data_IF_021421811838
#
_entry.id   IF_021421811838
#
_cell.length_a   1.000
_cell.length_b   1.000
_cell.length_c   1.000
_cell.angle_alpha   90.00
_cell.angle_beta   90.00
_cell.angle_gamma   90.00
#
_symmetry.space_group_name_H-M   'P 1'
#
loop_
_entity.id
_entity.type
_entity.pdbx_description
1 polymer ?
#
# COMPACT_ATOMS: atom_id res chain seq x y z
N UNK A 1 -6.26 14.07 -0.22
CA UNK A 1 -6.14 12.60 -0.19
C UNK A 1 -6.57 12.08 0.85
N UNK A 2 -7.28 11.16 0.99
CA UNK A 2 -7.83 10.34 1.79
C UNK A 2 -7.56 8.86 1.48
N UNK A 3 -6.61 8.24 2.18
CA UNK A 3 -6.81 6.74 1.77
C UNK A 3 -6.38 6.16 3.17
N UNK A 4 -7.82 5.28 3.27
CA UNK A 4 -7.73 4.87 4.59
C UNK A 4 -6.56 3.82 5.10
N UNK A 5 -6.02 3.88 6.59
CA UNK A 5 -5.42 3.33 7.15
C UNK A 5 -5.57 1.94 7.76
N UNK A 6 -5.28 1.10 7.49
CA UNK A 6 -5.91 -0.35 8.21
C UNK A 6 -5.17 -0.85 9.27
N UNK A 7 -5.35 -1.41 10.10
CA UNK A 7 -4.48 -2.40 10.88
C UNK A 7 -4.64 -3.76 10.48
N UNK A 8 -3.35 -4.39 10.05
CA UNK A 8 -3.72 -5.84 9.95
C UNK A 8 -2.33 -6.65 10.01
N UNK A 9 -1.91 -7.70 10.38
CA UNK A 9 -1.37 -8.76 10.62
C UNK A 9 -0.63 -9.33 9.28
N UNK A 10 0.84 -9.10 8.90
CA UNK A 10 1.15 -9.19 8.25
C UNK A 10 2.96 -9.80 8.60
N UNK A 11 3.22 -11.07 8.27
CA UNK A 11 4.42 -11.76 8.59
C UNK A 11 4.31 -11.79 10.40
N UNK A 12 3.14 -11.98 10.77
CA UNK A 12 2.93 -12.05 12.46
C UNK A 12 3.19 -10.80 12.90
N UNK A 13 3.64 -9.61 12.33
CA UNK A 13 3.73 -8.15 12.35
C UNK A 13 2.35 -7.20 12.50
N UNK A 14 1.95 -6.78 13.46
CA UNK A 14 0.95 -5.40 13.29
C UNK A 14 1.73 -4.43 12.58
N UNK A 15 0.69 -4.12 11.56
CA UNK A 15 1.08 -2.94 10.31
C UNK A 15 0.21 -2.17 9.88
N UNK A 16 0.27 -1.00 9.56
CA UNK A 16 -0.57 -0.27 9.02
C UNK A 16 -0.41 -1.35 7.31
N UNK A 17 -1.68 -1.05 6.86
CA UNK A 17 -2.19 -1.81 5.45
C UNK A 17 -2.95 -0.54 4.60
N UNK A 18 -3.30 -0.62 3.40
CA UNK A 18 -4.01 -0.14 2.67
C UNK A 18 -4.97 -1.43 2.15
N UNK A 19 -6.07 -0.80 1.90
CA UNK A 19 -6.91 -1.98 1.23
C UNK A 19 -6.92 -1.57 -0.30
N UNK A 20 -6.41 -2.93 -1.07
CA UNK A 20 -6.28 -2.91 -2.47
C UNK A 20 -7.40 -2.06 -3.53
N UNK A 21 -8.54 -2.31 -3.54
CA UNK A 21 -9.51 -2.02 -4.07
C UNK A 21 -9.86 -0.47 -3.71
N UNK A 22 -9.53 0.04 -2.90
CA UNK A 22 -9.83 1.49 -2.22
C UNK A 22 -8.73 1.91 -3.33
N UNK A 23 -7.21 1.45 -2.87
CA UNK A 23 -6.33 2.06 -3.98
C UNK A 23 -6.54 2.31 -5.12
N UNK A 24 -6.81 1.25 -5.64
CA UNK A 24 -7.25 0.88 -7.09
C UNK A 24 -8.35 1.74 -7.53
N UNK A 25 -9.23 2.37 -6.84
CA UNK A 25 -10.57 3.06 -7.07
C UNK A 25 -10.26 4.25 -7.18
N UNK A 26 -9.19 4.64 -5.99
CA UNK A 26 -8.57 5.97 -5.86
C UNK A 26 -7.57 6.60 -7.08
N UNK A 27 -7.12 5.62 -7.57
CA UNK A 27 -5.53 5.87 -8.56
C UNK A 27 -6.64 5.94 -9.56
N UNK A 28 -7.57 5.60 -10.00
CA UNK A 28 -8.84 6.06 -11.14
C UNK A 28 -8.20 4.48 -12.46
N UNK A 29 -7.29 3.45 -11.85
CA UNK A 29 -7.11 2.62 -12.75
C UNK A 29 -8.40 2.25 -13.88
N UNK A 30 -8.16 2.13 -14.95
CA UNK A 30 -9.53 1.35 -16.20
C UNK A 30 -9.67 0.14 -15.80
N UNK A 31 -8.25 -0.60 -15.69
CA UNK A 31 -8.11 -1.65 -15.27
C UNK A 31 -9.63 -2.74 -14.63
N UNK A 32 -9.82 -4.10 -14.57
CA UNK A 32 -10.66 -4.89 -14.06
C UNK A 32 -9.60 -5.40 -12.56
N UNK A 33 -10.05 -5.17 -11.76
CA UNK A 33 -9.52 -5.09 -9.98
C UNK A 33 -8.50 -6.15 -10.37
N UNK A 34 -9.12 -7.67 -10.57
CA UNK A 34 -8.51 -8.96 -10.48
C UNK A 34 -7.87 -9.03 -11.15
N UNK A 35 -7.82 -8.66 -12.70
CA UNK A 35 -6.69 -8.69 -13.24
C UNK A 35 -5.36 -7.39 -12.87
N UNK A 36 -5.75 -6.43 -12.88
CA UNK A 36 -4.90 -5.20 -12.29
C UNK A 36 -3.91 -5.83 -10.84
N UNK A 37 -4.36 -6.23 -9.65
CA UNK A 37 -3.56 -6.66 -8.59
C UNK A 37 -2.40 -7.84 -8.88
N UNK A 38 -3.01 -8.68 -10.00
CA UNK A 38 -2.25 -10.21 -10.30
C UNK A 38 -1.15 -9.64 -10.86
N UNK A 39 -1.56 -9.05 -12.27
CA UNK A 39 -0.54 -8.39 -13.32
C UNK A 39 0.30 -7.28 -12.35
N UNK A 40 0.29 -6.59 -11.30
CA UNK A 40 1.30 -5.56 -10.24
C UNK A 40 1.97 -6.54 -9.54
N UNK A 41 1.24 -7.55 -9.19
CA UNK A 41 2.26 -8.44 -7.98
C UNK A 41 2.98 -9.34 -8.88
N UNK A 42 2.88 -9.54 -10.06
CA UNK A 42 3.84 -10.57 -11.16
C UNK A 42 4.48 -9.15 -11.66
N UNK A 43 4.10 -8.76 -11.99
CA UNK A 43 5.37 -7.45 -12.82
C UNK A 43 6.09 -6.89 -12.03
N UNK A 44 5.98 -6.67 -10.88
CA UNK A 44 6.76 -5.53 -9.59
C UNK A 44 7.08 -6.91 -8.38
N UNK A 45 7.32 -7.91 -8.63
CA UNK A 45 7.80 -9.13 -7.81
C UNK A 45 7.29 -8.73 -6.26
N UNK A 46 5.90 -8.25 -5.48
CA UNK A 46 5.36 -8.35 -4.78
C UNK A 46 5.05 -9.77 -4.32
N UNK A 47 5.42 -9.66 -2.62
CA UNK A 47 5.54 -11.28 -2.00
C UNK A 47 4.65 -11.10 -1.12
N UNK A 48 3.73 -12.57 -1.38
CA UNK A 48 2.49 -12.61 0.34
C UNK A 48 3.03 -12.88 1.11
N UNK A 49 2.41 -12.46 2.00
CA UNK A 49 2.85 -12.22 3.70
C UNK A 49 4.24 -11.14 4.21
N UNK A 50 4.61 -10.93 2.96
CA UNK A 50 5.70 -9.06 3.25
C UNK A 50 5.15 -8.02 2.69
N UNK A 51 4.65 -7.77 1.73
CA UNK A 51 4.07 -6.88 0.65
C UNK A 51 2.46 -6.90 1.04
N UNK A 52 2.03 -7.92 0.55
CA UNK A 52 0.51 -8.16 1.26
C UNK A 52 0.40 -9.53 1.62
N UNK A 53 -1.14 -9.60 2.06
CA UNK A 53 -2.14 -10.48 2.54
C UNK A 53 -3.41 -10.61 1.94
N UNK A 54 -3.99 -12.07 1.19
CA UNK A 54 -4.91 -12.11 0.96
C UNK A 54 -5.99 -12.65 1.73
N UNK A 55 -7.71 -12.23 1.30
CA UNK A 55 -8.48 -13.03 2.53
C UNK A 55 -9.74 -13.09 1.79
N UNK A 56 -10.35 -14.03 2.49
CA UNK A 56 -11.73 -14.14 1.60
C UNK A 56 -12.69 -13.12 2.52
N UNK A 57 -13.48 -12.16 1.41
CA UNK A 57 -14.66 -11.49 1.36
C UNK A 57 -15.29 -12.55 2.61
N UNK A 58 -15.23 -11.74 4.01
CA UNK A 58 -16.76 -12.53 4.74
C UNK A 58 -18.44 -12.18 4.05
N UNK A 59 -18.59 -12.48 3.01
CA UNK A 59 -19.92 -12.33 2.64
C UNK A 59 -20.42 -13.50 3.51
N UNK A 60 -21.98 -13.39 4.38
CA UNK A 60 -22.46 -14.38 4.74
C UNK A 60 -22.90 -15.58 3.32
N UNK A 61 -21.70 -16.49 3.17
CA UNK A 61 -22.11 -17.38 1.97
C UNK A 61 -23.13 -16.70 1.36
N UNK A 62 -21.74 -16.48 -0.22
CA UNK A 62 -23.06 -16.11 -1.12
C UNK A 62 -23.80 -16.98 -2.01
N UNK A 63 -24.59 -16.38 -1.69
CA UNK A 63 -25.73 -17.31 -2.34
C UNK A 63 -25.28 -18.08 -3.66
N UNK A 64 -25.14 -17.89 -4.32
CA UNK A 64 -24.17 -18.08 -5.35
C UNK A 64 -22.91 -17.74 -5.68
N UNK A 65 -21.72 -18.78 -5.98
CA UNK A 65 -20.49 -18.36 -6.59
C UNK A 65 -19.12 -18.73 -5.68
N UNK A 66 -17.83 -18.23 -6.11
CA UNK A 66 -16.55 -18.48 -4.95
C UNK A 66 -16.92 -17.00 -4.56
N UNK A 67 -16.23 -16.93 -3.16
CA UNK A 67 -16.18 -15.72 -2.27
C UNK A 67 -14.74 -15.18 -3.01
N UNK A 68 -14.74 -13.48 -2.90
CA UNK A 68 -13.99 -12.69 -3.70
C UNK A 68 -12.63 -12.81 -2.89
N UNK A 69 -11.42 -12.37 -3.56
CA UNK A 69 -9.93 -12.41 -2.60
C UNK A 69 -9.95 -11.01 -2.59
N UNK A 70 -9.86 -10.46 -1.39
CA UNK A 70 -9.25 -8.90 -1.30
C UNK A 70 -7.44 -9.73 -0.55
N UNK A 71 -7.73 -8.04 -0.69
CA UNK A 71 -5.75 -7.64 -0.45
C UNK A 71 -5.20 -6.69 0.97
N UNK A 72 -4.50 -7.22 1.35
CA UNK A 72 -4.36 -5.95 2.22
C UNK A 72 -2.80 -5.67 1.85
N UNK A 73 -2.74 -4.45 1.72
CA UNK A 73 -1.08 -4.29 1.02
C UNK A 73 -0.16 -3.31 2.36
N UNK A 74 0.79 -3.75 2.00
CA UNK A 74 1.77 -2.92 3.12
C UNK A 74 1.76 -1.64 2.61
N UNK A 75 2.62 -0.25 3.23
CA UNK A 75 2.28 1.19 3.14
C UNK A 75 3.49 0.86 2.01
N UNK A 76 4.44 0.44 1.94
CA UNK A 76 5.56 0.31 0.72
C UNK A 76 5.04 0.14 -0.62
N UNK A 77 4.42 -1.45 -0.24
CA UNK A 77 3.66 -1.82 -1.59
C UNK A 77 2.67 -0.54 -2.42
N UNK A 78 1.32 -0.42 -1.32
CA UNK A 78 1.11 1.04 -1.99
C UNK A 78 1.81 2.14 -2.03
N UNK A 79 2.76 2.86 -1.87
CA UNK A 79 3.46 3.78 -2.29
C UNK A 79 3.94 3.51 -3.66
N UNK A 80 4.38 1.99 -4.31
CA UNK A 80 5.18 1.81 -5.31
C UNK A 80 4.50 1.56 -5.92
N UNK A 81 2.99 1.56 -6.48
CA UNK A 81 1.73 0.68 -7.08
C UNK A 81 1.15 2.31 -7.24
N UNK A 82 1.01 2.91 -6.25
CA UNK A 82 0.85 4.60 -6.73
C UNK A 82 1.82 5.37 -7.22
N UNK A 83 3.06 5.04 -7.42
CA UNK A 83 4.00 5.43 -8.17
C UNK A 83 3.63 5.14 -9.82
N UNK A 84 3.75 3.80 -9.71
CA UNK A 84 3.64 3.30 -11.09
C UNK A 84 2.93 3.00 -12.13
N UNK A 85 1.46 3.64 -11.47
CA UNK A 85 0.05 3.61 -11.91
C UNK A 85 -0.10 4.68 -13.21
N UNK A 86 1.08 5.80 -13.43
CA UNK A 86 0.84 6.83 -14.06
C UNK A 86 -0.40 7.70 -14.33
N UNK A 87 -1.12 7.53 -13.36
CA UNK A 87 -2.40 8.02 -13.36
C UNK A 87 -2.42 9.94 -12.44
N UNK A 88 -3.40 10.39 -12.81
CA UNK A 88 -3.11 11.78 -12.64
C UNK A 88 -2.93 12.07 -10.78
N UNK A 89 -3.92 10.59 -10.01
CA UNK A 89 -3.86 10.52 -9.06
C UNK A 89 -2.87 9.62 -7.95
N UNK A 90 -1.98 8.34 -8.99
CA UNK A 90 -0.96 8.32 -8.64
C UNK A 90 0.00 9.29 -8.91
N UNK A 91 0.13 10.31 -9.11
CA UNK A 91 1.24 11.95 -9.68
C UNK A 91 0.45 12.65 -8.38
N UNK A 92 -0.44 12.57 -7.68
CA UNK A 92 -0.72 13.42 -6.52
C UNK A 92 0.09 12.80 -5.12
N UNK A 93 0.10 11.10 -4.69
CA UNK A 93 -0.34 10.49 -4.26
C UNK A 93 1.48 10.71 -4.26
N UNK A 94 2.19 10.12 -5.05
CA UNK A 94 3.60 10.80 -5.41
C UNK A 94 4.07 11.74 -4.85
N UNK A 95 3.59 12.60 -5.31
CA UNK A 95 4.07 14.53 -4.68
C UNK A 95 4.19 14.54 -3.26
N UNK A 96 2.95 13.92 -3.02
CA UNK A 96 2.35 13.94 -0.89
C UNK A 96 3.41 12.76 -0.51
N UNK A 97 3.69 11.68 -1.52
CA UNK A 97 4.81 10.69 -0.59
C UNK A 97 6.23 11.55 -0.20
N UNK A 98 6.36 11.89 -1.33
CA UNK A 98 7.78 12.61 -1.52
C UNK A 98 7.81 13.77 -0.53
N UNK A 99 6.85 14.71 -0.59
CA UNK A 99 7.10 15.78 0.53
C UNK A 99 6.70 15.18 2.32
N UNK A 100 6.39 14.16 2.41
CA UNK A 100 5.87 13.74 3.35
C UNK A 100 7.45 13.28 4.04
N UNK A 101 8.09 12.69 3.26
CA UNK A 101 9.59 11.68 3.35
C UNK A 101 10.32 13.05 3.96
N UNK A 102 10.09 14.30 3.03
CA UNK A 102 11.21 15.37 2.96
C UNK A 102 11.10 15.77 4.31
N UNK A 103 9.42 15.86 5.32
CA UNK A 103 9.35 16.78 6.72
C UNK A 103 9.84 15.56 7.60
N UNK A 104 9.65 14.49 7.39
CA UNK A 104 9.68 13.34 8.24
C UNK A 104 11.32 13.39 8.83
N UNK A 105 12.36 13.40 7.65
CA UNK A 105 13.88 13.37 7.19
C UNK A 105 14.16 14.81 7.84
N UNK A 106 13.42 16.07 7.80
CA UNK A 106 13.82 17.18 8.76
C UNK A 106 13.63 17.60 10.36
N UNK A 107 12.26 16.40 10.41
CA UNK A 107 11.78 16.27 11.92
C UNK A 107 12.87 15.48 12.72
N UNK A 108 13.47 14.44 11.91
CA UNK A 108 14.50 13.96 12.85
C UNK A 108 15.49 14.67 13.47
N UNK A 109 15.78 14.23 14.88
CA UNK A 109 16.38 14.74 15.47
C UNK A 109 18.27 14.94 14.95
N UNK A 110 18.88 15.70 15.07
CA UNK A 110 20.45 15.57 14.69
C UNK A 110 20.93 14.39 15.33
N UNK A 111 21.87 13.81 14.98
CA UNK A 111 22.38 12.61 15.38
C UNK A 111 23.21 13.73 16.33
N UNK A 112 23.52 13.08 17.65
CA UNK A 112 24.55 13.41 18.47
C UNK A 112 25.94 13.82 18.00
N UNK A 113 26.50 14.76 17.70
CA UNK A 113 27.87 14.64 17.09
C UNK A 113 28.62 14.68 18.43
N UNK A 114 29.36 13.32 18.12
CA UNK A 114 30.54 12.29 18.94
C UNK A 114 31.90 12.81 18.43
N UNK A 115 31.86 13.80 17.51
CA UNK A 115 33.46 14.12 17.23
C UNK A 115 33.80 15.01 18.09
N UNK A 116 33.52 16.09 19.12
CA UNK A 116 33.78 16.72 19.67
C UNK A 116 33.86 16.18 21.40
N UNK A 117 34.91 15.89 21.73
CA UNK A 117 34.57 15.41 23.27
C UNK A 117 34.82 16.52 23.95
N UNK A 118 34.29 16.55 24.93
CA UNK A 118 34.49 17.73 26.03
C UNK A 118 36.07 17.90 26.92
#
# INVERSE_FOLDING_TARGET
MNITLYRNTINHEEQQTVNARELHAFLENKDHFSTWIKDRIEQYGFIENQDYMTFSENSEKPQTGRPRVEYALSLDMAKELSMVERTDKGKQARAYFIEMEHKAKQAAPALPDFTNPA
#
